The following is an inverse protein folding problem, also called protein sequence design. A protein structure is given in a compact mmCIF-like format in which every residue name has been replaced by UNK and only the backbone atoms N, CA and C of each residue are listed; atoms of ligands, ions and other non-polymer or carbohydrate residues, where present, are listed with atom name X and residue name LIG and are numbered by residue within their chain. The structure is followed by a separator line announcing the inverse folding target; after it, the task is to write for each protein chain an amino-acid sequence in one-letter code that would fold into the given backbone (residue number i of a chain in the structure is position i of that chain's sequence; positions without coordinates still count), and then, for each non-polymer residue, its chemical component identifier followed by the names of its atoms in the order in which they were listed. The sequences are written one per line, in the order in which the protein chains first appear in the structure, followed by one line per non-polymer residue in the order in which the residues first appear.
data_IF_789322500547
#
_entry.id   IF_789322500547
#
_cell.length_a   1.000
_cell.length_b   1.000
_cell.length_c   1.000
_cell.angle_alpha   90.00
_cell.angle_beta   90.00
_cell.angle_gamma   90.00
#
_symmetry.space_group_name_H-M   'P 1'
#
loop_
_entity.id
_entity.type
_entity.pdbx_description
1 polymer ?
#
# COMPACT_ATOMS: atom_id res chain seq x y z
N UNK A 1 -31.98 -18.10 -28.88
CA UNK A 1 -32.03 -16.68 -27.54
C UNK A 1 -31.39 -17.37 -26.66
N UNK A 2 -31.44 -18.52 -25.65
CA UNK A 2 -30.78 -18.82 -24.67
C UNK A 2 -29.56 -18.89 -24.71
N UNK A 3 -28.92 -19.51 -25.86
CA UNK A 3 -27.48 -19.17 -26.17
C UNK A 3 -26.87 -17.25 -26.35
N UNK A 4 -27.42 -17.14 -26.52
CA UNK A 4 -26.60 -15.41 -26.68
C UNK A 4 -27.29 -14.68 -25.32
N UNK A 5 -28.21 -15.40 -24.48
CA UNK A 5 -28.89 -14.58 -23.09
C UNK A 5 -27.08 -15.37 -21.89
N UNK A 6 -27.09 -16.68 -22.44
CA UNK A 6 -25.94 -17.20 -21.68
C UNK A 6 -24.67 -16.84 -21.74
N UNK A 7 -24.33 -16.60 -22.93
CA UNK A 7 -22.83 -15.85 -23.53
C UNK A 7 -23.00 -14.45 -22.74
N UNK A 8 -23.95 -13.60 -22.67
CA UNK A 8 -23.33 -12.36 -22.35
C UNK A 8 -23.48 -12.49 -20.37
N UNK A 9 -24.64 -13.36 -19.79
CA UNK A 9 -24.23 -13.50 -18.56
C UNK A 9 -22.93 -14.39 -17.98
N UNK A 10 -22.26 -14.72 -18.81
CA UNK A 10 -20.31 -15.47 -18.85
C UNK A 10 -20.00 -13.80 -18.75
N UNK A 11 -20.06 -13.58 -20.09
CA UNK A 11 -19.60 -12.14 -20.38
C UNK A 11 -19.24 -11.20 -19.09
N UNK A 12 -20.55 -11.13 -18.66
CA UNK A 12 -20.23 -9.95 -17.53
C UNK A 12 -19.78 -10.40 -16.26
N UNK A 13 -19.92 -11.36 -16.08
CA UNK A 13 -19.15 -12.18 -14.88
C UNK A 13 -17.93 -12.08 -15.20
N UNK A 14 -17.54 -12.55 -16.36
CA UNK A 14 -15.72 -12.13 -16.25
C UNK A 14 -15.68 -10.94 -16.12
N UNK A 15 -16.28 -9.72 -16.93
CA UNK A 15 -15.71 -8.42 -16.93
C UNK A 15 -16.01 -7.95 -15.26
N UNK A 16 -16.91 -8.56 -15.05
CA UNK A 16 -17.11 -8.01 -13.28
C UNK A 16 -16.06 -8.35 -12.22
N UNK A 17 -15.40 -9.61 -12.58
CA UNK A 17 -14.18 -10.45 -11.65
C UNK A 17 -13.05 -9.63 -12.13
N UNK A 18 -13.37 -9.27 -13.52
CA UNK A 18 -11.78 -8.13 -14.03
C UNK A 18 -11.50 -7.19 -13.46
N UNK A 19 -13.20 -6.56 -13.25
CA UNK A 19 -13.31 -4.87 -12.76
C UNK A 19 -12.80 -4.98 -11.14
N UNK A 20 -13.45 -5.88 -10.66
CA UNK A 20 -12.60 -5.61 -8.87
C UNK A 20 -11.70 -6.07 -8.35
N UNK A 21 -11.26 -6.94 -9.10
CA UNK A 21 -9.38 -7.14 -8.92
C UNK A 21 -8.56 -6.30 -9.57
N UNK A 22 -9.53 -5.46 -10.58
CA UNK A 22 -8.09 -3.94 -11.09
C UNK A 22 -8.44 -2.89 -9.76
N UNK A 23 -9.48 -3.11 -9.00
CA UNK A 23 -9.61 -1.51 -8.59
C UNK A 23 -8.94 -2.28 -7.41
N UNK A 24 -8.85 -3.70 -6.78
CA UNK A 24 -8.08 -4.23 -5.57
C UNK A 24 -6.97 -4.02 -5.64
N UNK A 25 -6.12 -4.26 -7.00
CA UNK A 25 -4.42 -3.93 -7.14
C UNK A 25 -4.28 -2.74 -7.47
N UNK A 26 -5.34 -1.30 -7.45
CA UNK A 26 -5.01 -0.15 -7.46
C UNK A 26 -5.22 0.09 -6.52
N UNK A 27 -6.09 0.02 -5.53
CA UNK A 27 -6.46 0.28 -3.75
C UNK A 27 -4.90 -0.22 -3.42
N UNK A 28 -4.84 -1.37 -3.42
CA UNK A 28 -3.49 -1.90 -2.95
C UNK A 28 -1.70 -1.04 -3.55
N UNK A 29 -1.91 -0.39 -4.53
CA UNK A 29 -0.87 0.19 -5.21
C UNK A 29 -0.71 1.85 -4.69
N UNK A 30 -2.28 2.64 -4.43
CA UNK A 30 -2.73 3.93 -3.93
C UNK A 30 -2.06 3.39 -2.63
N UNK A 31 -2.23 2.92 -1.60
CA UNK A 31 -1.93 2.37 -0.11
C UNK A 31 -0.37 2.30 0.10
N UNK A 32 0.29 1.72 -0.68
CA UNK A 32 1.69 1.56 -1.10
C UNK A 32 2.61 2.93 -1.15
N UNK A 33 1.58 4.11 -2.21
CA UNK A 33 2.36 5.15 -1.90
C UNK A 33 2.15 6.23 -0.84
N UNK A 34 1.02 6.16 -0.31
CA UNK A 34 1.00 6.89 0.82
C UNK A 34 1.61 6.45 2.03
N UNK A 35 1.91 5.06 1.94
CA UNK A 35 3.03 4.48 3.07
C UNK A 35 4.42 5.54 2.82
N UNK A 36 4.59 5.20 1.45
CA UNK A 36 5.96 5.66 1.04
C UNK A 36 5.89 7.07 1.62
N UNK A 37 5.22 7.88 0.99
CA UNK A 37 4.86 9.61 1.34
C UNK A 37 4.99 9.78 2.42
N UNK A 38 4.26 8.99 3.42
CA UNK A 38 4.22 8.90 4.99
C UNK A 38 6.05 8.60 5.55
N UNK A 39 6.75 7.72 5.39
CA UNK A 39 7.87 7.94 5.40
C UNK A 39 9.08 8.95 5.25
N UNK A 40 8.88 9.13 3.82
CA UNK A 40 9.36 10.54 3.32
C UNK A 40 9.14 11.66 4.65
N UNK A 41 7.77 12.27 4.52
CA UNK A 41 7.08 12.83 5.07
C UNK A 41 8.14 13.12 6.54
N UNK A 42 8.11 11.61 6.94
CA UNK A 42 8.76 11.68 8.57
C UNK A 42 10.17 12.03 8.77
N UNK A 43 10.98 11.39 7.51
CA UNK A 43 12.08 11.52 7.45
C UNK A 43 12.56 12.98 7.20
N UNK A 44 11.70 13.93 5.90
CA UNK A 44 11.56 15.56 5.97
C UNK A 44 11.42 16.19 7.04
N UNK A 45 10.53 16.15 7.75
CA UNK A 45 10.58 16.73 9.33
C UNK A 45 11.26 16.46 10.07
N UNK A 46 11.60 15.27 10.27
CA UNK A 46 12.34 14.72 11.43
C UNK A 46 14.28 15.51 10.92
N UNK A 47 14.15 15.16 10.43
CA UNK A 47 15.93 16.53 9.79
C UNK A 47 15.74 17.86 9.58
N UNK A 48 14.40 18.42 9.32
CA UNK A 48 14.04 19.72 9.20
C UNK A 48 13.60 20.34 10.66
N UNK A 49 13.16 19.94 11.75
CA UNK A 49 12.08 20.24 12.82
C UNK A 49 13.00 19.95 14.25
N UNK A 50 13.77 18.93 13.54
CA UNK A 50 14.32 18.02 15.53
C UNK A 50 13.00 17.88 16.25
N UNK A 51 11.92 17.87 15.74
CA UNK A 51 10.68 17.15 16.39
C UNK A 51 11.02 15.58 16.55
N UNK A 52 10.03 15.03 17.95
CA UNK A 52 9.96 13.78 17.93
C UNK A 52 8.62 13.03 16.96
N UNK A 53 9.35 12.22 16.67
CA UNK A 53 8.36 10.86 15.82
C UNK A 53 6.74 11.17 16.33
N UNK A 54 6.63 11.34 17.48
CA UNK A 54 5.59 11.28 17.94
C UNK A 54 4.27 12.61 17.88
N UNK A 55 4.93 13.70 17.65
CA UNK A 55 4.25 15.20 17.27
C UNK A 55 3.90 15.09 15.99
N UNK A 56 5.19 14.51 14.94
CA UNK A 56 5.36 14.47 13.80
C UNK A 56 3.67 13.80 13.36
N UNK A 57 3.61 12.49 13.61
CA UNK A 57 2.91 11.39 13.77
C UNK A 57 1.40 12.40 13.66
N UNK A 58 1.26 12.65 15.47
CA UNK A 58 0.05 13.45 15.48
C UNK A 58 -0.39 14.54 15.32
N UNK A 59 0.06 15.70 14.57
CA UNK A 59 -0.01 16.69 14.11
C UNK A 59 0.16 17.56 12.86
N UNK A 60 1.86 16.66 11.98
CA UNK A 60 1.68 17.21 11.30
C UNK A 60 1.92 15.87 9.51
N UNK A 61 1.75 15.04 9.61
CA UNK A 61 1.63 14.19 8.75
C UNK A 61 0.28 13.62 9.00
N UNK A 62 -0.56 13.90 7.67
CA UNK A 62 -1.60 13.53 6.91
C UNK A 62 -1.73 12.87 5.72
N UNK A 63 -2.18 11.39 5.29
CA UNK A 63 -2.58 10.63 4.25
C UNK A 63 -3.43 10.82 3.76
N UNK A 64 -3.90 10.64 2.41
CA UNK A 64 -5.19 10.35 2.17
C UNK A 64 -5.76 9.18 2.38
N UNK A 65 -5.28 8.20 2.89
CA UNK A 65 -5.70 6.91 3.44
C UNK A 65 -5.81 7.04 4.80
N UNK A 66 -7.40 7.37 5.66
CA UNK A 66 -7.85 7.53 6.69
C UNK A 66 -7.02 6.57 7.38
N UNK A 67 -7.19 5.44 7.41
CA UNK A 67 -6.53 3.96 8.14
C UNK A 67 -5.31 4.54 8.35
N UNK A 68 -4.49 4.90 7.46
CA UNK A 68 -2.94 5.50 7.87
C UNK A 68 -2.83 6.72 9.04
N UNK A 69 -3.85 7.34 9.02
CA UNK A 69 -3.98 8.43 9.78
C UNK A 69 -4.82 8.00 10.84
N UNK A 70 -5.50 6.88 10.95
CA UNK A 70 -5.72 6.64 12.26
C UNK A 70 -4.31 5.84 13.00
N UNK A 71 -3.88 5.17 12.06
CA UNK A 71 -2.71 4.66 12.71
C UNK A 71 -1.70 5.48 13.45
N UNK A 72 -1.12 6.43 12.71
CA UNK A 72 -0.63 7.81 12.96
C UNK A 72 -0.32 8.35 14.56
N UNK A 73 -2.20 8.46 14.80
CA UNK A 73 -2.90 9.17 15.80
C UNK A 73 -2.65 7.73 17.00
N UNK A 74 -3.03 6.74 16.77
CA UNK A 74 -2.25 5.62 17.50
C UNK A 74 -1.36 5.69 18.02
N UNK A 75 -0.05 5.36 17.56
CA UNK A 75 1.27 5.45 17.81
C UNK A 75 2.14 6.70 18.64
N UNK A 76 1.48 8.24 17.91
CA UNK A 76 1.25 9.12 18.87
C UNK A 76 0.86 8.76 19.98
N UNK A 77 -0.83 8.26 20.14
CA UNK A 77 -1.11 8.59 21.82
C UNK A 77 -0.57 7.58 22.27
N UNK A 78 -0.22 6.44 22.21
CA UNK A 78 0.65 5.16 22.61
C UNK A 78 2.14 5.95 23.21
N UNK A 79 2.73 7.16 22.46
CA UNK A 79 3.93 7.44 22.71
C UNK A 79 4.01 8.45 23.94
N UNK A 80 2.78 8.98 23.40
CA UNK A 80 2.80 10.42 24.61
C UNK A 80 1.89 10.36 25.58
N UNK A 81 0.32 9.77 25.68
CA UNK A 81 -0.64 9.46 26.44
C UNK A 81 0.23 8.10 27.52
N UNK A 82 0.29 7.19 26.80
CA UNK A 82 1.02 5.71 27.37
C UNK A 82 2.31 5.69 27.93
N UNK A 83 3.07 6.80 27.81
CA UNK A 83 4.29 7.34 27.79
C UNK A 83 5.28 5.86 27.83
N UNK A 84 4.94 5.28 26.81
CA UNK A 84 5.81 3.92 26.19
C UNK A 84 7.01 4.91 25.57
N UNK A 85 8.54 3.65 26.11
CA UNK A 85 9.84 4.22 25.71
C UNK A 85 10.51 3.54 24.64
N UNK A 86 9.36 2.49 24.01
CA UNK A 86 10.35 2.38 22.62
C UNK A 86 9.36 2.94 21.67
N UNK A 87 9.62 3.40 21.02
CA UNK A 87 8.64 4.14 19.65
C UNK A 87 8.92 2.32 18.18
N UNK A 88 10.04 2.29 18.38
CA UNK A 88 10.02 1.20 17.25
C UNK A 88 9.07 0.02 17.80
N UNK A 89 8.60 -0.49 19.11
CA UNK A 89 7.95 -1.73 19.04
C UNK A 89 6.81 -1.23 19.23
N UNK A 90 6.19 0.15 19.52
CA UNK A 90 5.09 0.99 19.55
C UNK A 90 4.55 0.40 17.92
N UNK A 91 5.29 1.52 17.11
CA UNK A 91 4.86 1.16 15.49
C UNK A 91 5.11 -0.05 15.29
N UNK A 92 5.99 -1.14 15.66
CA UNK A 92 5.64 -2.50 14.74
C UNK A 92 4.52 -3.09 15.31
N UNK A 93 4.12 -3.24 16.57
CA UNK A 93 3.05 -3.66 17.35
C UNK A 93 1.75 -2.90 16.41
N UNK A 94 1.22 -1.80 16.40
CA UNK A 94 0.32 -1.30 16.03
C UNK A 94 0.39 -1.64 14.43
N UNK A 95 1.22 -1.75 13.73
CA UNK A 95 0.88 -2.06 12.31
C UNK A 95 0.54 -3.54 12.08
N UNK A 96 1.31 -4.37 12.82
CA UNK A 96 0.76 -5.40 12.70
C UNK A 96 -1.42 -5.63 12.96
N UNK A 97 -0.97 -4.61 13.96
CA UNK A 97 -2.66 -4.56 14.03
C UNK A 97 -3.50 -4.59 12.92
N UNK A 98 -2.86 -3.27 12.37
CA UNK A 98 -3.57 -2.95 11.27
C UNK A 98 -3.34 -3.62 9.93
N UNK A 99 -2.42 -4.60 9.54
CA UNK A 99 -1.74 -5.62 8.81
C UNK A 99 -3.12 -5.97 7.91
N UNK A 100 -4.12 -6.89 8.46
CA UNK A 100 -5.05 -7.01 7.54
C UNK A 100 -5.93 -6.26 7.33
N UNK A 101 -6.05 -4.59 8.31
CA UNK A 101 -7.11 -3.88 7.48
C UNK A 101 -6.86 -2.76 5.84
N UNK A 102 -4.89 -3.12 6.10
CA UNK A 102 -4.30 -2.17 5.21
C UNK A 102 -3.99 -3.24 4.08
N UNK A 103 -4.69 -4.80 3.66
CA UNK A 103 -3.90 -5.79 3.18
C UNK A 103 -2.94 -6.06 2.72
N UNK A 104 -2.14 -5.35 3.80
CA UNK A 104 -0.17 -5.55 3.49
C UNK A 104 -0.36 -7.16 3.01
N UNK A 105 0.88 -7.32 2.24
CA UNK A 105 1.53 -8.58 1.97
C UNK A 105 2.55 -9.36 3.66
N UNK A 106 3.09 -10.18 3.56
CA UNK A 106 4.21 -10.91 4.85
C UNK A 106 5.19 -9.94 4.47
N UNK A 107 5.80 -9.65 3.10
CA UNK A 107 6.80 -9.17 2.77
C UNK A 107 6.91 -7.09 3.18
N UNK A 108 5.66 -6.74 2.84
CA UNK A 108 5.13 -5.34 2.97
C UNK A 108 4.97 -5.24 4.77
N UNK A 109 4.74 -5.98 5.57
CA UNK A 109 4.39 -5.71 7.05
C UNK A 109 5.61 -5.90 7.41
N UNK A 110 6.83 -6.44 7.33
CA UNK A 110 7.85 -6.67 7.71
C UNK A 110 8.68 -5.53 7.44
N UNK A 111 8.93 -4.96 6.08
CA UNK A 111 9.88 -4.07 5.41
C UNK A 111 8.90 -2.78 6.23
N UNK A 112 7.41 -2.08 6.05
CA UNK A 112 7.10 -1.25 7.11
C UNK A 112 7.37 -1.36 8.47
N UNK A 113 7.29 -2.49 9.46
CA UNK A 113 7.74 -2.78 10.51
C UNK A 113 9.01 -1.92 10.72
N UNK A 114 10.25 -2.53 9.97
CA UNK A 114 11.57 -2.30 10.13
C UNK A 114 11.72 -0.62 9.85
N UNK A 115 10.67 -0.11 9.42
CA UNK A 115 10.79 1.31 9.36
C UNK A 115 10.63 2.27 10.65
N UNK A 116 10.20 1.54 11.69
CA UNK A 116 10.23 1.98 13.31
C UNK A 116 11.52 1.90 13.53
N UNK A 117 12.35 0.82 12.95
CA UNK A 117 13.73 1.13 14.00
C UNK A 117 14.81 2.17 13.16
N UNK A 118 14.35 2.89 11.73
CA UNK A 118 14.65 3.57 11.48
C UNK A 118 14.66 4.90 11.77
N UNK A 119 13.01 5.08 12.47
CA UNK A 119 12.58 6.27 12.57
C UNK A 119 12.98 6.87 13.82
N UNK A 120 13.01 5.48 15.11
CA UNK A 120 13.03 5.32 16.45
C UNK A 120 14.53 5.26 17.13
N UNK A 121 15.36 4.59 15.67
CA UNK A 121 16.73 4.04 16.23
C UNK A 121 17.39 5.37 16.78
N UNK A 122 18.67 4.98 17.54
CA UNK A 122 19.86 6.24 18.13
C UNK A 122 20.93 7.08 17.18
N UNK A 123 21.00 6.46 16.16
CA UNK A 123 22.19 6.85 15.02
C UNK A 123 21.49 7.68 13.85
N UNK A 124 21.35 8.88 14.06
CA UNK A 124 20.87 9.80 12.45
C UNK A 124 21.28 9.10 11.42
N UNK A 125 22.76 8.96 11.40
CA UNK A 125 23.53 8.77 10.18
C UNK A 125 22.81 6.64 9.32
N UNK A 126 22.76 6.05 10.48
CA UNK A 126 22.46 4.86 10.25
C UNK A 126 21.02 4.50 9.91
N UNK A 127 20.10 5.31 10.55
CA UNK A 127 18.72 5.58 10.95
C UNK A 127 18.10 6.08 9.02
N UNK A 128 19.52 7.17 9.03
CA UNK A 128 18.58 7.76 7.30
C UNK A 128 19.45 6.86 6.23
N UNK A 129 20.61 5.95 6.73
CA UNK A 129 20.55 4.88 5.01
C UNK A 129 19.40 3.81 5.70
N UNK A 130 19.30 2.98 6.41
CA UNK A 130 18.43 1.74 7.00
C UNK A 130 16.76 2.51 5.79
N UNK A 131 16.62 4.06 6.95
CA UNK A 131 15.47 4.49 5.62
C UNK A 131 15.32 5.18 4.24
N UNK A 132 16.50 4.49 3.47
CA UNK A 132 16.94 4.87 2.17
C UNK A 132 16.62 3.60 1.76
N UNK A 133 16.99 2.67 2.25
CA UNK A 133 17.15 1.06 1.79
C UNK A 133 15.49 0.90 2.07
N UNK A 134 14.71 0.94 3.32
CA UNK A 134 13.26 0.89 2.77
C UNK A 134 12.78 1.50 1.86
N UNK A 135 13.09 2.69 1.63
CA UNK A 135 12.37 3.47 0.84
C UNK A 135 12.19 3.10 -0.65
N UNK A 136 13.61 2.69 -1.69
CA UNK A 136 14.01 2.04 -2.19
C UNK A 136 13.56 0.37 -2.76
N UNK A 137 13.42 -0.22 -1.20
CA UNK A 137 12.64 -1.83 -1.80
C UNK A 137 11.05 -1.73 -1.45
N UNK A 138 10.28 -0.18 -1.08
CA UNK A 138 9.32 0.22 -1.03
C UNK A 138 9.39 0.65 -2.39
N UNK A 139 9.88 1.17 -3.29
CA UNK A 139 10.01 2.04 -4.69
C UNK A 139 9.74 0.68 -5.57
N UNK A 140 10.91 -0.37 -5.43
CA UNK A 140 10.83 -1.91 -6.52
C UNK A 140 9.36 -2.71 -5.75
N UNK A 141 9.20 -2.48 -4.65
CA UNK A 141 7.59 -3.13 -5.03
C UNK A 141 6.68 -2.09 -5.66
N UNK A 142 6.61 -1.07 -5.59
CA UNK A 142 5.75 -0.16 -6.07
C UNK A 142 5.71 -0.22 -7.66
N UNK A 143 6.83 -0.17 -7.89
CA UNK A 143 7.32 -0.70 -9.80
C UNK A 143 6.50 -1.95 -10.53
N UNK A 144 7.05 -2.92 -9.58
CA UNK A 144 6.51 -4.87 -9.63
C UNK A 144 4.79 -4.46 -9.58
N UNK A 145 4.01 -3.99 -8.33
CA UNK A 145 2.63 -4.10 -8.64
C UNK A 145 2.00 -3.24 -10.08
N UNK A 146 2.80 -1.60 -10.30
CA UNK A 146 2.04 -0.98 -11.52
C UNK A 146 2.77 -2.00 -12.60
N UNK A 147 3.91 -2.94 -12.82
CA UNK A 147 3.94 -4.11 -13.74
C UNK A 147 3.07 -4.42 -13.71
N UNK A 148 2.69 -5.63 -13.23
CA UNK A 148 1.15 -6.64 -13.03
C UNK A 148 0.39 -6.04 -13.27
N UNK A 149 -0.50 -4.27 -13.15
CA UNK A 149 -1.04 -4.07 -13.04
C UNK A 149 -1.25 -3.45 -14.83
N UNK A 150 -0.04 -3.27 -15.24
CA UNK A 150 -0.14 -2.64 -16.91
C UNK A 150 0.11 -4.20 -18.16
N UNK A 151 0.94 -5.70 -17.09
CA UNK A 151 0.98 -6.69 -18.18
C UNK A 151 -0.66 -7.13 -17.90
N UNK A 152 -1.45 -7.49 -17.25
CA UNK A 152 -2.33 -7.56 -17.08
C UNK A 152 -3.62 -6.75 -17.92
N UNK A 153 -3.54 -5.82 -17.59
CA UNK A 153 -4.37 -4.68 -18.62
C UNK A 153 -4.16 -5.45 -20.06
N UNK A 154 -2.39 -5.26 -20.44
CA UNK A 154 -2.67 -5.68 -22.23
C UNK A 154 -3.41 -7.52 -22.22
N UNK A 155 -3.12 -8.30 -21.42
CA UNK A 155 -3.37 -9.47 -21.44
C UNK A 155 -5.18 -9.46 -21.39
N UNK A 156 -5.81 -8.97 -20.55
CA UNK A 156 -7.46 -8.57 -20.91
C UNK A 156 -7.65 -8.13 -21.99
N UNK A 157 -6.91 -7.01 -22.63
CA UNK A 157 -7.29 -6.12 -23.84
C UNK A 157 -6.61 -7.72 -25.12
N UNK A 158 -5.94 -7.81 -25.46
CA UNK A 158 -5.90 -9.15 -25.97
C UNK A 158 -7.15 -10.40 -25.98
N UNK A 159 -7.15 -11.11 -24.66
CA UNK A 159 -8.22 -11.82 -24.76
C UNK A 159 -9.38 -11.78 -24.83
N UNK A 160 -10.22 -9.85 -24.44
CA UNK A 160 -11.34 -9.64 -25.02
C UNK A 160 -11.29 -9.71 -26.38
N UNK A 161 -10.45 -9.14 -26.96
CA UNK A 161 -10.45 -9.04 -28.50
C UNK A 161 -10.22 -10.49 -29.54
N UNK A 162 -9.64 -11.25 -28.58
CA UNK A 162 -9.66 -12.81 -29.60
C UNK A 162 -10.82 -13.47 -28.84
N UNK A 163 -11.21 -13.06 -27.73
CA UNK A 163 -12.82 -13.71 -27.66
C UNK A 163 -13.99 -13.46 -27.90
N UNK A 164 -13.98 -11.96 -28.09
CA UNK A 164 -14.98 -10.85 -28.93
C UNK A 164 -15.00 -11.14 -30.42
N UNK A 165 -13.57 -11.74 -31.22
CA UNK A 165 -13.59 -12.07 -32.61
C UNK A 165 -14.48 -13.54 -32.44
N UNK A 166 -14.27 -14.41 -31.77
CA UNK A 166 -14.56 -16.16 -31.93
C UNK A 166 -16.06 -15.83 -31.84
N UNK A 167 -16.43 -15.04 -30.98
CA UNK A 167 -18.29 -14.70 -30.66
C UNK A 167 -18.26 -14.61 -32.20
N UNK A 168 -17.94 -13.23 -32.20
CA UNK A 168 -18.74 -12.78 -33.30
C UNK A 168 -18.53 -13.80 -34.72
N UNK A 169 -18.17 -14.85 -35.18
CA UNK A 169 -17.66 -15.68 -36.00
C UNK A 169 -18.53 -16.89 -35.61
N UNK A 170 -18.84 -16.88 -34.21
CA UNK A 170 -19.81 -18.22 -34.19
C UNK A 170 -21.56 -17.63 -34.03
N UNK A 171 -21.63 -16.08 -33.84
CA UNK A 171 -23.05 -15.76 -34.46
C UNK A 171 -23.72 -14.95 -35.66
N UNK A 172 -22.10 -15.20 -36.95
CA UNK A 172 -22.42 -15.20 -37.76
C UNK A 172 -23.24 -16.67 -38.41
#
# INVERSE_FOLDING_TARGET
MLKIMGSILVFAAAAGMAGTYKRELADHLALLYALRKLLVDLSCYGNGTRQPVEVLLGCFVRTPDERLNEICRKIADCLIEKNEKNGEQVWKRVFEEYRKKLCLTGEESVLIGEAGGALFGRSEEENHRRLTLILEQLDDRIKTVRGELGEKQKIYATVSMVMGGMLVILLI
#
